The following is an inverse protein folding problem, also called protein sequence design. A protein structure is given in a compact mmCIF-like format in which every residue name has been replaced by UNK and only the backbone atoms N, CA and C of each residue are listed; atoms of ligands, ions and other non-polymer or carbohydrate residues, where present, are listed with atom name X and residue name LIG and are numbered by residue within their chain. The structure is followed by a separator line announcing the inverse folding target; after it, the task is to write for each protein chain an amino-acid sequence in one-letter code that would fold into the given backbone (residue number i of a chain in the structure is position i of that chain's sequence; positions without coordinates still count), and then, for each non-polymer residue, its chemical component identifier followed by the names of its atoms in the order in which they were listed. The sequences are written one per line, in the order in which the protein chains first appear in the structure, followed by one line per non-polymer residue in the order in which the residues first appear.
data_IF_788285878997
#
_entry.id   IF_788285878997
#
_cell.length_a   1.000
_cell.length_b   1.000
_cell.length_c   1.000
_cell.angle_alpha   90.00
_cell.angle_beta   90.00
_cell.angle_gamma   90.00
#
_symmetry.space_group_name_H-M   'P 1'
#
loop_
_entity.id
_entity.type
_entity.pdbx_description
1 polymer ?
#
# COMPACT_ATOMS: atom_id res chain seq x y z
N UNK A 1 -13.05 16.69 -23.29
CA UNK A 1 -13.66 15.38 -23.90
C UNK A 1 -12.21 14.36 -23.36
N UNK A 2 -11.37 13.81 -24.58
CA UNK A 2 -10.47 13.11 -24.68
C UNK A 2 -9.11 13.30 -23.71
N UNK A 3 -8.60 14.24 -23.40
CA UNK A 3 -7.65 14.39 -21.75
C UNK A 3 -8.65 13.58 -20.66
N UNK A 4 -9.66 13.80 -20.93
CA UNK A 4 -10.71 13.15 -19.03
C UNK A 4 -10.62 11.95 -19.75
N UNK A 5 -11.18 11.06 -20.70
CA UNK A 5 -11.61 9.82 -21.17
C UNK A 5 -9.92 9.19 -20.61
N UNK A 6 -8.93 9.61 -21.64
CA UNK A 6 -7.40 9.39 -21.33
C UNK A 6 -6.78 8.99 -19.89
N UNK A 7 -7.66 10.04 -19.11
CA UNK A 7 -7.22 10.25 -17.66
C UNK A 7 -7.32 9.26 -17.27
N UNK A 8 -9.12 9.22 -16.92
CA UNK A 8 -10.26 7.59 -16.27
C UNK A 8 -9.35 6.86 -16.88
N UNK A 9 -8.96 6.33 -17.66
CA UNK A 9 -8.44 4.81 -18.28
C UNK A 9 -7.41 4.75 -17.51
N UNK A 10 -6.44 5.32 -17.74
CA UNK A 10 -5.08 5.34 -17.55
C UNK A 10 -4.85 5.58 -15.80
N UNK A 11 -5.62 6.35 -15.18
CA UNK A 11 -5.87 5.89 -13.93
C UNK A 11 -6.39 4.39 -13.62
N UNK A 12 -7.18 4.53 -14.07
CA UNK A 12 -8.19 2.95 -13.87
C UNK A 12 -7.25 1.98 -14.03
N UNK A 13 -6.38 2.02 -14.67
CA UNK A 13 -5.84 0.86 -15.49
C UNK A 13 -4.56 0.67 -13.79
N UNK A 14 -4.24 1.62 -13.62
CA UNK A 14 -3.03 1.90 -12.55
C UNK A 14 -3.33 1.02 -11.47
N UNK A 15 -4.38 1.90 -10.87
CA UNK A 15 -5.34 1.37 -9.71
C UNK A 15 -5.65 -0.17 -9.71
N UNK A 16 -6.35 -0.70 -10.90
CA UNK A 16 -6.11 -2.56 -11.34
C UNK A 16 -5.04 -2.67 -11.08
N UNK A 17 -4.23 -2.37 -11.37
CA UNK A 17 -2.50 -3.00 -11.20
C UNK A 17 -2.48 -3.23 -10.15
N UNK A 18 -1.66 -1.90 -9.27
CA UNK A 18 -1.36 -1.84 -7.91
C UNK A 18 -2.94 -2.81 -7.11
N UNK A 19 -4.28 -2.82 -7.37
CA UNK A 19 -4.84 -4.02 -6.49
C UNK A 19 -4.43 -5.34 -7.13
N UNK A 20 -4.29 -5.49 -8.27
CA UNK A 20 -4.17 -7.11 -8.48
C UNK A 20 -2.92 -7.85 -7.78
N UNK A 21 -1.59 -6.54 -7.76
CA UNK A 21 -0.64 -7.05 -7.42
C UNK A 21 -0.19 -7.21 -6.09
N UNK A 22 -1.26 -6.61 -5.12
CA UNK A 22 -1.06 -7.08 -3.91
C UNK A 22 -2.20 -8.04 -3.58
N UNK A 23 -3.24 -8.42 -4.11
CA UNK A 23 -4.13 -10.05 -4.16
C UNK A 23 -2.70 -11.14 -4.78
N UNK A 24 -2.32 -10.91 -5.79
CA UNK A 24 -0.76 -11.64 -6.00
C UNK A 24 0.11 -11.63 -4.74
N UNK A 25 0.33 -10.88 -3.67
CA UNK A 25 0.93 -11.22 -2.54
C UNK A 25 2.08 -9.96 -2.40
N UNK A 26 2.31 -8.73 -3.40
CA UNK A 26 2.85 -7.71 -3.08
C UNK A 26 2.45 -6.96 -1.89
N UNK A 27 3.77 -6.52 -0.87
CA UNK A 27 2.83 -5.65 0.00
C UNK A 27 2.82 -4.54 -0.21
N UNK A 28 1.47 -4.25 1.19
CA UNK A 28 1.35 -2.95 0.86
C UNK A 28 1.57 -1.90 1.10
N UNK A 29 1.46 -0.75 0.29
CA UNK A 29 2.30 0.90 0.52
C UNK A 29 2.52 0.85 1.94
N UNK A 30 3.81 1.20 2.74
CA UNK A 30 3.90 0.98 3.61
C UNK A 30 3.76 2.89 3.76
N UNK A 31 2.62 2.61 5.17
CA UNK A 31 2.36 4.05 5.38
C UNK A 31 3.66 4.57 6.26
N UNK A 32 3.04 5.63 7.03
CA UNK A 32 4.15 6.49 7.97
C UNK A 32 4.38 5.54 9.20
N UNK A 33 3.67 4.86 9.53
CA UNK A 33 4.01 4.18 10.58
C UNK A 33 5.05 2.60 10.01
N UNK A 34 5.43 2.29 8.98
CA UNK A 34 5.82 1.19 7.93
C UNK A 34 7.73 1.55 7.69
N UNK A 35 7.91 2.96 7.68
CA UNK A 35 9.32 3.28 7.63
C UNK A 35 9.82 3.61 8.92
N UNK A 36 9.22 3.51 10.12
CA UNK A 36 9.89 3.41 11.05
C UNK A 36 10.58 1.90 11.83
N UNK A 37 9.92 1.28 10.67
CA UNK A 37 10.41 -0.12 11.59
C UNK A 37 12.18 -0.32 11.19
N UNK A 38 12.41 0.69 10.52
CA UNK A 38 13.99 0.37 10.45
C UNK A 38 14.41 1.01 11.74
N UNK A 39 14.10 2.10 12.25
CA UNK A 39 14.85 2.53 13.31
C UNK A 39 13.74 2.04 14.20
N UNK A 40 14.77 1.18 14.83
CA UNK A 40 14.04 -0.32 16.14
C UNK A 40 14.05 0.12 17.36
N UNK A 41 13.45 1.18 17.74
CA UNK A 41 13.26 2.39 18.65
C UNK A 41 12.04 2.84 19.13
N UNK A 42 11.44 2.93 18.10
CA UNK A 42 10.10 4.30 18.00
C UNK A 42 8.93 3.16 17.35
N UNK A 43 8.40 1.91 18.21
CA UNK A 43 7.72 1.45 18.61
C UNK A 43 6.24 2.36 18.66
N UNK A 44 5.13 2.37 17.65
CA UNK A 44 4.49 3.91 18.68
C UNK A 44 3.39 2.87 19.44
N UNK A 45 3.88 2.58 20.88
CA UNK A 45 3.06 1.62 21.50
C UNK A 45 1.57 1.99 21.60
N UNK A 46 1.37 3.62 21.44
CA UNK A 46 0.14 4.29 21.15
C UNK A 46 -0.77 3.97 19.74
N UNK A 47 -0.38 3.00 19.13
CA UNK A 47 -1.16 2.54 17.87
C UNK A 47 -1.83 1.50 17.76
N UNK A 48 -3.27 1.98 18.28
CA UNK A 48 -4.42 1.13 18.48
C UNK A 48 -4.58 -0.06 16.76
N UNK A 49 -3.94 1.00 15.55
CA UNK A 49 -4.32 0.55 14.17
C UNK A 49 -3.08 -0.51 13.42
N UNK A 50 -2.23 -0.83 13.98
CA UNK A 50 -1.02 -1.67 13.44
C UNK A 50 -1.28 -3.13 12.97
N UNK A 51 -2.47 -3.03 12.09
CA UNK A 51 -2.76 -4.33 11.89
C UNK A 51 -2.94 -4.22 10.20
N UNK A 52 -1.32 -4.62 9.82
CA UNK A 52 -1.07 -4.70 8.30
C UNK A 52 0.27 -5.82 8.16
N UNK A 53 0.42 -6.85 8.84
CA UNK A 53 1.67 -7.44 8.83
C UNK A 53 1.75 -9.03 9.12
N UNK A 54 0.64 -9.34 8.58
CA UNK A 54 0.93 -10.72 8.94
C UNK A 54 0.38 -11.56 7.57
N UNK A 55 0.49 -11.27 6.50
CA UNK A 55 0.42 -11.75 5.21
C UNK A 55 1.72 -11.07 4.07
N UNK A 56 3.05 -11.07 5.27
CA UNK A 56 4.14 -11.63 4.55
C UNK A 56 3.86 -13.17 3.81
N UNK A 57 3.34 -13.37 2.64
CA UNK A 57 3.44 -14.96 1.87
C UNK A 57 4.55 -14.90 1.88
N UNK A 58 5.15 -15.82 2.78
CA UNK A 58 6.19 -17.01 2.82
C UNK A 58 8.19 -15.75 2.56
#
# INVERSE_FOLDING_TARGET
MAVFLSALVVFGLAVSAMALGVMAGRAPIKGSCGGLSCIGKLECEACPHRHGGENAHD
#
